data_IF_922146359892
#
_entry.id   IF_922146359892
#
_cell.length_a   1.000
_cell.length_b   1.000
_cell.length_c   1.000
_cell.angle_alpha   90.00
_cell.angle_beta   90.00
_cell.angle_gamma   90.00
#
_symmetry.space_group_name_H-M   'P 1'
#
loop_
_entity.id
_entity.type
_entity.pdbx_description
1 polymer ?
#
# COMPACT_ATOMS: atom_id res chain seq x y z
N UNK A 1 18.81 -26.56 25.69
CA UNK A 1 19.58 -25.77 24.34
C UNK A 1 19.21 -25.69 23.32
N UNK A 2 18.15 -25.34 23.27
CA UNK A 2 17.16 -24.97 21.70
C UNK A 2 18.38 -24.79 20.63
N UNK A 3 18.89 -25.40 19.98
CA UNK A 3 19.41 -25.09 18.66
C UNK A 3 18.24 -24.21 17.94
N UNK A 4 18.39 -23.00 17.56
CA UNK A 4 17.71 -21.91 17.12
C UNK A 4 18.31 -21.93 15.81
N UNK A 5 17.58 -22.61 14.58
CA UNK A 5 17.52 -22.89 13.15
C UNK A 5 17.80 -21.25 12.68
N UNK A 6 19.48 -21.33 12.43
CA UNK A 6 20.16 -19.89 12.17
C UNK A 6 19.12 -20.08 10.64
N UNK A 7 19.04 -18.66 10.33
CA UNK A 7 18.66 -18.57 8.32
C UNK A 7 19.70 -18.65 7.87
N UNK A 8 19.46 -19.09 6.50
CA UNK A 8 20.38 -19.52 5.90
C UNK A 8 21.26 -18.23 5.61
N UNK A 9 22.95 -18.02 5.23
CA UNK A 9 23.33 -17.04 4.86
C UNK A 9 23.03 -16.30 3.69
N UNK A 10 22.23 -17.00 2.58
CA UNK A 10 22.05 -16.52 1.37
C UNK A 10 20.77 -15.54 1.32
N UNK A 11 19.45 -15.93 2.59
CA UNK A 11 18.20 -15.11 2.60
C UNK A 11 18.60 -14.13 3.96
N UNK A 12 19.51 -14.49 4.78
CA UNK A 12 19.81 -13.33 5.84
C UNK A 12 19.62 -12.05 5.45
N UNK A 13 20.18 -11.29 4.30
CA UNK A 13 20.16 -9.87 3.90
C UNK A 13 18.90 -9.65 3.55
N UNK A 14 17.81 -10.41 3.43
CA UNK A 14 16.34 -9.52 3.33
C UNK A 14 15.80 -9.51 4.96
N UNK A 15 16.10 -10.28 5.61
CA UNK A 15 15.82 -9.86 6.95
C UNK A 15 16.68 -8.24 7.23
N UNK A 16 17.69 -8.22 7.33
CA UNK A 16 18.07 -6.75 7.63
C UNK A 16 17.84 -5.57 6.81
N UNK A 17 17.70 -5.78 5.36
CA UNK A 17 16.99 -4.90 4.64
C UNK A 17 15.66 -4.18 5.36
N UNK A 18 15.11 -5.79 4.94
CA UNK A 18 13.35 -5.16 5.65
C UNK A 18 13.58 -4.62 7.17
N UNK A 19 14.27 -4.93 7.81
CA UNK A 19 14.23 -4.06 9.14
C UNK A 19 14.70 -2.59 8.98
N UNK A 20 15.51 -2.24 7.88
CA UNK A 20 16.39 -1.16 7.73
C UNK A 20 15.22 -0.35 7.41
N UNK A 21 14.56 -0.64 6.45
CA UNK A 21 13.30 -0.03 5.96
C UNK A 21 12.59 0.31 7.02
N UNK A 22 12.33 -0.94 7.90
CA UNK A 22 11.55 -0.01 8.98
C UNK A 22 11.52 0.98 9.89
N UNK A 23 13.16 1.25 10.42
CA UNK A 23 13.73 1.94 11.41
C UNK A 23 13.28 3.15 10.35
N UNK A 24 13.65 3.24 9.07
CA UNK A 24 13.19 4.38 8.28
C UNK A 24 11.73 4.63 8.27
N UNK A 25 11.12 4.06 8.89
CA UNK A 25 9.55 3.93 8.57
C UNK A 25 8.73 3.57 7.19
N UNK A 26 9.48 2.85 7.03
CA UNK A 26 8.80 2.58 5.63
C UNK A 26 8.56 1.16 5.78
N UNK A 27 7.79 0.19 5.38
CA UNK A 27 7.60 -1.60 5.65
C UNK A 27 7.12 -2.23 4.32
N UNK A 28 7.60 -3.00 4.35
CA UNK A 28 7.74 -3.90 3.88
C UNK A 28 6.15 -4.83 3.93
N UNK A 29 5.63 -4.78 3.34
CA UNK A 29 3.69 -5.59 3.20
C UNK A 29 3.94 -6.86 2.06
N UNK A 30 4.60 -7.07 1.85
CA UNK A 30 4.33 -8.24 0.44
C UNK A 30 6.01 -8.62 -0.11
N UNK A 31 6.06 -9.93 -0.44
CA UNK A 31 7.12 -10.05 -1.11
C UNK A 31 7.43 -11.48 -1.82
N UNK A 32 6.98 -11.95 -3.01
CA UNK A 32 6.85 -12.84 -3.60
C UNK A 32 7.67 -12.90 -4.73
N UNK A 33 7.50 -14.87 -5.29
CA UNK A 33 8.19 -14.89 -6.18
C UNK A 33 7.29 -15.77 -6.97
N UNK A 34 6.96 -15.37 -8.56
CA UNK A 34 6.14 -16.25 -9.21
C UNK A 34 7.29 -17.17 -10.14
N UNK A 35 7.12 -18.32 -9.98
CA UNK A 35 7.89 -19.12 -10.79
C UNK A 35 7.80 -19.39 -12.08
N UNK A 36 6.09 -19.34 -12.78
CA UNK A 36 5.61 -19.39 -13.50
C UNK A 36 5.78 -18.29 -15.05
N UNK A 37 5.59 -17.47 -14.07
CA UNK A 37 6.39 -16.09 -14.68
C UNK A 37 7.91 -15.19 -15.00
N UNK A 38 8.65 -16.22 -14.15
CA UNK A 38 9.44 -15.37 -13.76
C UNK A 38 9.61 -13.93 -12.68
N UNK A 39 9.15 -13.49 -12.16
CA UNK A 39 8.56 -12.65 -11.72
C UNK A 39 8.52 -12.50 -10.20
N UNK A 40 9.96 -11.38 -9.55
CA UNK A 40 9.52 -11.16 -8.05
C UNK A 40 9.18 -9.98 -7.98
N UNK A 41 7.59 -9.49 -7.29
CA UNK A 41 7.42 -8.08 -6.78
C UNK A 41 7.97 -7.88 -4.71
N UNK A 42 8.23 -6.92 -4.74
CA UNK A 42 8.00 -6.57 -3.32
C UNK A 42 6.49 -5.16 -2.99
N UNK A 43 6.47 -5.23 -2.11
CA UNK A 43 5.52 -4.01 -2.13
C UNK A 43 5.79 -3.65 -0.66
N UNK A 44 6.26 -2.13 -0.50
CA UNK A 44 6.08 -1.71 0.65
C UNK A 44 5.57 -0.54 0.53
N UNK A 45 5.37 -0.39 2.02
CA UNK A 45 4.32 0.79 2.31
C UNK A 45 5.09 1.79 2.89
N UNK A 46 5.34 2.95 2.33
CA UNK A 46 5.67 3.82 2.43
C UNK A 46 5.91 4.82 3.81
N UNK A 47 6.56 5.48 4.26
CA UNK A 47 6.12 6.39 5.72
C UNK A 47 4.91 7.29 5.62
N UNK A 48 4.71 7.69 4.37
CA UNK A 48 3.60 8.24 3.79
C UNK A 48 2.40 7.85 3.89
N UNK A 49 2.26 6.22 4.28
CA UNK A 49 1.08 5.46 4.04
C UNK A 49 0.72 4.81 2.64
N UNK A 50 1.65 5.23 1.71
CA UNK A 50 2.04 5.23 0.48
C UNK A 50 2.55 3.93 -0.09
N UNK A 51 1.61 2.83 -0.66
CA UNK A 51 1.75 1.72 -1.34
C UNK A 51 2.28 1.67 -2.79
N UNK A 52 3.78 1.03 -2.89
CA UNK A 52 4.55 1.27 -4.23
C UNK A 52 4.92 0.04 -4.01
N UNK A 53 4.74 -1.18 -5.43
CA UNK A 53 5.58 -1.69 -5.71
C UNK A 53 6.78 -1.65 -6.59
N UNK A 54 7.71 -2.69 -6.70
CA UNK A 54 8.17 -3.07 -7.30
C UNK A 54 8.45 -4.25 -7.88
N UNK A 55 8.84 -4.19 -9.06
CA UNK A 55 8.30 -5.34 -10.16
C UNK A 55 10.08 -5.69 -10.50
N UNK A 56 10.29 -7.17 -10.65
CA UNK A 56 11.69 -7.41 -11.27
C UNK A 56 11.25 -8.81 -12.09
N UNK A 57 11.17 -8.54 -13.43
CA UNK A 57 10.83 -9.86 -14.34
C UNK A 57 12.37 -10.54 -15.10
N UNK A 58 12.28 -11.65 -15.74
CA UNK A 58 13.68 -12.11 -16.53
C UNK A 58 13.68 -11.10 -17.52
N UNK A 59 13.00 -10.47 -18.41
CA UNK A 59 13.49 -9.54 -19.40
C UNK A 59 14.32 -8.16 -19.11
N UNK A 60 13.94 -7.53 -17.79
CA UNK A 60 14.92 -6.16 -17.26
C UNK A 60 15.59 -6.69 -17.54
N UNK A 61 16.98 -5.59 -18.25
CA UNK A 61 18.23 -5.71 -17.98
C UNK A 61 18.94 -5.59 -16.45
N UNK A 62 19.44 -6.14 -16.53
CA UNK A 62 20.96 -6.33 -15.51
C UNK A 62 21.24 -4.69 -15.08
N UNK A 63 20.69 -4.05 -13.98
CA UNK A 63 21.10 -2.62 -13.59
C UNK A 63 21.20 -2.76 -11.98
N UNK A 64 22.29 -1.82 -11.66
CA UNK A 64 22.40 -2.03 -10.16
C UNK A 64 21.19 -1.15 -9.70
N UNK A 65 20.42 -1.80 -8.60
CA UNK A 65 19.05 -1.38 -7.99
C UNK A 65 19.56 -0.04 -7.38
N UNK A 66 19.11 1.28 -7.51
CA UNK A 66 18.85 1.98 -6.96
C UNK A 66 18.52 2.41 -5.73
N UNK A 67 17.56 1.47 -5.01
CA UNK A 67 17.04 1.40 -3.76
C UNK A 67 17.18 0.36 -3.59
N UNK A 68 16.74 0.55 -1.85
CA UNK A 68 16.72 -0.97 -0.88
C UNK A 68 15.54 -1.77 -1.27
N UNK A 69 14.42 -1.47 -1.71
CA UNK A 69 13.45 -2.27 -2.53
C UNK A 69 13.51 -2.91 -3.52
N UNK A 70 14.35 -2.43 -4.65
CA UNK A 70 14.74 -2.56 -5.69
C UNK A 70 15.82 -3.56 -5.25
N UNK A 71 16.93 -4.05 -4.85
CA UNK A 71 17.55 -4.74 -4.25
C UNK A 71 17.00 -5.53 -3.45
N UNK A 72 16.20 -5.34 -2.82
CA UNK A 72 15.38 -6.44 -2.68
C UNK A 72 14.90 -7.48 -3.61
N UNK A 73 13.83 -7.07 -4.62
CA UNK A 73 13.39 -7.33 -5.55
C UNK A 73 14.11 -8.20 -6.80
N UNK A 74 15.56 -7.94 -6.68
CA UNK A 74 16.63 -8.38 -7.11
C UNK A 74 16.72 -9.47 -6.81
N UNK A 75 17.17 -9.46 -4.97
CA UNK A 75 17.47 -10.65 -4.27
C UNK A 75 16.28 -11.75 -4.49
N UNK A 76 15.23 -11.52 -4.38
CA UNK A 76 13.98 -12.33 -4.59
C UNK A 76 13.78 -13.16 -5.96
N UNK A 77 14.59 -12.23 -7.21
CA UNK A 77 14.28 -13.00 -8.03
C UNK A 77 14.82 -13.87 -8.37
N UNK A 78 16.21 -13.64 -7.73
CA UNK A 78 17.74 -14.01 -8.04
C UNK A 78 17.36 -15.94 -7.02
N UNK A 79 17.03 -15.75 -5.66
CA UNK A 79 16.75 -16.75 -5.09
C UNK A 79 15.84 -17.78 -5.19
N UNK A 80 14.50 -16.80 -5.96
CA UNK A 80 13.41 -17.95 -6.45
C UNK A 80 13.86 -18.19 -7.95
N UNK A 81 14.68 -17.92 -8.85
CA UNK A 81 15.15 -18.50 -10.30
C UNK A 81 16.20 -19.79 -9.69
N UNK A 82 16.44 -19.55 -8.68
CA UNK A 82 18.14 -21.06 -8.00
C UNK A 82 16.86 -21.61 -7.35
N UNK A 83 15.71 -21.87 -6.92
CA UNK A 83 14.88 -22.72 -6.26
C UNK A 83 14.92 -22.65 -4.89
N UNK A 84 15.24 -21.54 -4.37
CA UNK A 84 15.34 -21.60 -2.96
C UNK A 84 13.94 -21.02 -2.39
N UNK A 85 12.60 -21.21 -3.09
CA UNK A 85 10.95 -20.60 -2.80
C UNK A 85 11.01 -21.14 -1.11
N UNK A 86 11.23 -22.34 -1.04
CA UNK A 86 11.00 -22.84 0.60
C UNK A 86 11.66 -22.25 1.70
N UNK A 87 13.54 -22.15 1.81
CA UNK A 87 13.82 -21.01 2.35
C UNK A 87 13.30 -19.99 2.60
N UNK A 88 13.08 -18.89 1.66
CA UNK A 88 12.66 -17.65 1.19
C UNK A 88 11.40 -17.82 1.55
N UNK A 89 9.95 -18.31 1.60
CA UNK A 89 8.84 -18.69 1.98
C UNK A 89 9.10 -18.22 4.12
N UNK A 90 9.49 -19.64 4.37
CA UNK A 90 10.22 -19.67 5.52
C UNK A 90 10.59 -18.56 6.54
N UNK A 91 11.32 -17.66 5.53
CA UNK A 91 11.67 -16.62 6.23
C UNK A 91 10.61 -15.31 6.29
N UNK A 92 9.57 -15.71 4.69
CA UNK A 92 8.31 -14.33 5.19
C UNK A 92 8.14 -14.55 6.21
N UNK A 93 8.07 -15.86 6.14
CA UNK A 93 7.19 -16.43 7.66
C UNK A 93 7.47 -15.55 8.66
N UNK A 94 9.16 -16.17 8.78
CA UNK A 94 9.48 -15.70 10.50
C UNK A 94 9.47 -14.53 10.04
N UNK A 95 9.87 -13.51 9.62
CA UNK A 95 9.90 -12.03 9.41
C UNK A 95 8.27 -11.43 9.82
N UNK A 96 6.96 -11.94 9.60
CA UNK A 96 6.12 -11.20 9.72
C UNK A 96 5.56 -11.87 10.81
N UNK A 97 6.09 -13.36 11.73
CA UNK A 97 6.09 -13.36 13.67
C UNK A 97 7.31 -12.34 14.24
N UNK A 98 8.22 -12.15 13.74
CA UNK A 98 8.58 -11.51 14.08
C UNK A 98 8.45 -9.95 13.98
N UNK A 99 7.32 -9.03 12.96
CA UNK A 99 6.81 -8.28 13.07
C UNK A 99 7.08 -7.36 11.86
N UNK A 100 8.20 -7.81 11.37
CA UNK A 100 9.45 -6.99 10.01
C UNK A 100 8.67 -6.85 8.86
N UNK A 101 8.34 -7.78 8.50
CA UNK A 101 7.53 -7.48 7.29
C UNK A 101 5.82 -7.39 8.15
N UNK A 102 5.16 -6.54 7.21
CA UNK A 102 3.82 -5.64 7.84
C UNK A 102 2.61 -7.04 7.51
N UNK A 103 1.79 -7.43 8.43
CA UNK A 103 1.13 -8.23 8.34
C UNK A 103 -0.10 -7.52 7.19
N UNK A 104 -0.30 -7.75 5.55
CA UNK A 104 -1.84 -6.91 4.90
C UNK A 104 -2.74 -6.76 5.48
N UNK A 105 -3.06 -5.56 6.02
CA UNK A 105 -3.78 -5.35 6.63
C UNK A 105 -5.26 -5.39 5.87
N UNK A 106 -5.86 -6.41 5.75
CA UNK A 106 -7.45 -6.55 5.14
C UNK A 106 -7.72 -5.14 5.14
N UNK A 107 -8.46 -4.86 3.87
CA UNK A 107 -8.85 -3.78 3.52
C UNK A 107 -10.14 -3.31 4.26
N UNK A 108 -11.09 -3.29 5.34
CA UNK A 108 -11.84 -3.75 5.63
C UNK A 108 -12.85 -3.01 5.76
N UNK A 109 -14.66 -3.20 4.92
CA UNK A 109 -15.16 -2.02 4.91
C UNK A 109 -15.85 -1.98 5.61
N UNK A 110 -15.80 -0.71 6.00
CA UNK A 110 -16.74 -0.09 7.72
C UNK A 110 -17.41 0.60 6.88
N UNK A 111 -18.66 0.18 7.94
CA UNK A 111 -20.25 0.60 7.29
C UNK A 111 -20.99 1.71 8.46
N UNK A 112 -19.95 1.87 9.62
CA UNK A 112 -20.20 2.82 11.02
C UNK A 112 -20.64 3.71 10.62
N UNK A 113 -21.57 4.18 11.35
CA UNK A 113 -22.34 5.67 11.27
C UNK A 113 -21.31 6.82 11.43
N UNK A 114 -20.90 7.72 10.59
CA UNK A 114 -20.41 9.11 10.67
C UNK A 114 -20.78 9.37 12.19
N UNK A 115 -19.61 10.07 12.92
CA UNK A 115 -19.93 10.65 13.92
C UNK A 115 -20.78 12.11 13.41
N UNK A 116 -21.58 12.59 14.25
CA UNK A 116 -22.17 14.73 14.38
C UNK A 116 -22.74 14.22 12.77
N UNK A 117 -23.62 13.21 12.12
CA UNK A 117 -23.90 13.61 10.74
C UNK A 117 -25.50 12.76 11.20
N UNK A 118 -26.61 13.84 11.38
CA UNK A 118 -27.92 13.70 11.61
C UNK A 118 -28.64 12.64 10.55
N UNK A 119 -28.34 13.00 9.21
CA UNK A 119 -28.97 11.79 8.17
C UNK A 119 -27.99 11.09 7.52
N UNK A 120 -27.94 9.96 7.77
CA UNK A 120 -26.56 9.27 7.76
C UNK A 120 -26.95 9.03 6.15
N UNK A 121 -25.61 8.87 5.35
CA UNK A 121 -25.68 8.58 3.39
C UNK A 121 -25.80 7.16 3.71
N UNK A 122 -26.05 6.70 2.65
CA UNK A 122 -26.34 5.63 1.90
C UNK A 122 -24.74 4.53 2.63
N UNK A 123 -25.10 3.15 3.03
CA UNK A 123 -24.05 2.43 3.36
C UNK A 123 -22.48 2.30 2.37
N UNK A 124 -22.30 2.60 0.93
CA UNK A 124 -21.60 2.79 0.11
C UNK A 124 -21.03 4.17 0.09
N UNK A 125 -21.32 5.03 0.06
CA UNK A 125 -21.04 6.28 0.86
C UNK A 125 -20.13 6.55 2.07
N UNK A 126 -20.71 5.31 2.77
CA UNK A 126 -19.53 5.55 4.28
C UNK A 126 -18.73 4.62 4.37
N UNK A 127 -18.60 3.39 3.38
CA UNK A 127 -17.95 2.87 3.14
C UNK A 127 -16.48 3.45 2.77
N UNK A 128 -16.49 4.52 1.77
CA UNK A 128 -15.58 5.55 0.76
C UNK A 128 -15.19 6.96 1.83
N UNK A 129 -16.12 7.08 2.87
CA UNK A 129 -15.67 7.60 4.18
C UNK A 129 -15.02 7.37 5.29
N UNK A 130 -14.84 6.02 5.29
CA UNK A 130 -13.75 5.33 6.20
C UNK A 130 -12.66 5.08 5.20
N UNK A 131 -12.58 4.56 4.38
CA UNK A 131 -11.36 4.30 3.46
C UNK A 131 -10.38 5.91 3.51
N UNK A 132 -11.46 7.19 3.35
CA UNK A 132 -11.09 8.50 3.31
C UNK A 132 -10.52 8.67 4.35
N UNK A 133 -10.69 8.54 4.78
CA UNK A 133 -10.46 8.99 6.58
C UNK A 133 -9.29 8.41 7.09
N UNK A 134 -9.14 7.28 6.68
CA UNK A 134 -7.82 6.72 7.22
C UNK A 134 -6.45 7.56 6.34
N UNK A 135 -6.62 7.92 5.36
CA UNK A 135 -5.46 8.40 4.39
C UNK A 135 -5.86 9.88 5.11
N UNK A 136 -6.49 10.88 5.18
CA UNK A 136 -6.40 11.59 5.71
C UNK A 136 -5.64 11.50 7.17
N UNK A 137 -5.97 10.29 8.10
CA UNK A 137 -5.42 10.44 9.27
C UNK A 137 -3.98 9.94 9.52
N UNK A 138 -3.71 9.77 7.76
CA UNK A 138 -2.02 9.80 8.15
C UNK A 138 -1.37 11.34 7.06
N UNK A 139 -1.64 12.26 6.80
CA UNK A 139 -2.16 13.48 6.86
C UNK A 139 -1.96 13.95 5.00
N UNK A 140 -3.04 12.59 4.65
CA UNK A 140 -3.50 12.94 2.86
C UNK A 140 -3.75 14.07 2.73
N UNK A 141 -4.24 14.87 1.78
CA UNK A 141 -4.91 15.54 1.34
C UNK A 141 -5.87 15.28 0.14
N UNK A 142 -7.09 14.74 0.38
CA UNK A 142 -7.63 14.44 -1.30
C UNK A 142 -8.92 15.28 -2.09
N UNK A 143 -8.52 15.32 -3.31
CA UNK A 143 -9.19 16.04 -4.39
C UNK A 143 -9.74 15.58 -5.29
N UNK A 144 -10.86 16.27 -5.86
CA UNK A 144 -11.61 15.72 -6.87
C UNK A 144 -11.75 14.27 -6.91
N UNK A 145 -12.51 13.69 -5.80
CA UNK A 145 -13.22 12.42 -5.26
C UNK A 145 -14.45 12.01 -6.20
N UNK A 146 -14.02 11.10 -7.25
CA UNK A 146 -15.32 10.51 -8.19
C UNK A 146 -15.30 11.65 -9.34
N UNK A 147 -14.47 12.22 -9.43
CA UNK A 147 -14.67 13.40 -10.82
C UNK A 147 -13.38 12.45 -12.01
N UNK A 148 -14.53 13.26 -13.02
CA UNK A 148 -13.62 12.57 -14.56
C UNK A 148 -12.18 12.82 -15.04
N UNK A 149 -11.92 13.40 -14.07
CA UNK A 149 -10.08 14.29 -14.28
C UNK A 149 -9.36 12.40 -13.48
N UNK A 150 -9.70 11.95 -12.61
CA UNK A 150 -9.29 11.08 -12.12
C UNK A 150 -10.09 9.62 -12.37
N UNK A 151 -10.84 10.09 -13.72
CA UNK A 151 -11.55 8.30 -14.47
C UNK A 151 -12.21 7.57 -12.66
N UNK A 152 -12.94 8.93 -12.67
CA UNK A 152 -13.95 8.67 -11.17
C UNK A 152 -13.29 7.74 -10.26
N UNK A 153 -12.06 8.14 -9.88
CA UNK A 153 -11.08 8.22 -8.83
C UNK A 153 -11.30 9.18 -7.75
N UNK A 154 -9.81 9.63 -7.49
CA UNK A 154 -9.33 10.48 -6.97
C UNK A 154 -8.13 11.02 -6.88
N UNK A 155 -7.55 12.14 -6.68
CA UNK A 155 -6.09 12.59 -6.60
C UNK A 155 -5.94 13.06 -4.73
N UNK A 156 -4.59 12.69 -5.06
CA UNK A 156 -4.25 13.39 -3.35
C UNK A 156 -2.81 14.13 -3.28
N UNK A 157 -2.67 14.87 -2.08
CA UNK A 157 -1.68 15.29 -1.99
C UNK A 157 -1.26 14.25 -0.89
N UNK A 158 0.48 13.61 -0.30
CA UNK A 158 0.68 12.29 -0.39
C UNK A 158 1.66 13.36 0.52
N UNK A 159 1.63 13.96 2.00
CA UNK A 159 3.27 14.49 2.31
C UNK A 159 4.52 13.79 2.31
N UNK A 160 5.33 14.21 1.91
CA UNK A 160 6.68 13.47 1.55
C UNK A 160 7.13 14.02 3.14
N UNK A 161 8.60 12.97 3.67
CA UNK A 161 9.78 13.81 4.25
C UNK A 161 10.62 14.86 4.01
N UNK A 162 10.47 16.03 4.46
CA UNK A 162 11.78 16.84 3.94
C UNK A 162 11.21 17.31 2.45
N UNK A 163 10.85 17.43 1.48
CA UNK A 163 9.90 17.70 0.34
C UNK A 163 8.69 18.64 0.69
N UNK A 164 8.41 19.04 -0.65
CA UNK A 164 6.91 19.13 -1.04
C UNK A 164 5.63 17.72 -1.56
N UNK A 165 4.78 18.18 -1.07
CA UNK A 165 3.67 17.03 -1.03
C UNK A 165 3.22 16.42 -2.45
N UNK A 166 3.87 15.24 -2.51
CA UNK A 166 3.87 14.84 -3.53
C UNK A 166 1.95 14.73 -4.31
N UNK A 167 1.57 15.59 -5.55
CA UNK A 167 0.75 15.22 -5.94
C UNK A 167 0.30 13.57 -6.96
N UNK A 168 -0.20 12.70 -6.71
CA UNK A 168 -1.03 11.75 -6.86
C UNK A 168 -1.90 11.28 -7.70
N UNK A 169 -2.43 10.84 -9.19
CA UNK A 169 -3.87 10.37 -9.45
C UNK A 169 -3.81 9.24 -9.07
N UNK A 170 -4.94 8.85 -8.30
CA UNK A 170 -5.70 7.08 -8.24
C UNK A 170 -7.27 6.97 -9.23
N UNK A 171 -6.60 6.56 -10.15
CA UNK A 171 -7.85 6.48 -11.44
C UNK A 171 -8.67 5.65 -10.86
N UNK A 172 -9.93 5.48 -11.01
CA UNK A 172 -11.03 4.59 -10.35
C UNK A 172 -11.04 3.26 -10.97
N UNK A 173 -9.94 3.13 -12.62
CA UNK A 173 -9.96 2.06 -13.11
C UNK A 173 -8.87 1.08 -12.71
N UNK A 174 -7.92 1.68 -11.63
CA UNK A 174 -6.63 0.71 -11.66
C UNK A 174 -7.14 -0.30 -10.59
N UNK A 175 -5.90 -1.15 -10.68
CA UNK A 175 -5.84 -2.35 -9.89
C UNK A 175 -6.05 -2.31 -8.60
N UNK A 176 -6.75 -3.20 -8.06
CA UNK A 176 -6.66 -3.75 -6.76
C UNK A 176 -5.10 -3.72 -5.75
N UNK A 177 -4.43 -2.78 -5.36
CA UNK A 177 -3.12 -3.32 -4.74
C UNK A 177 -3.30 -3.27 -3.12
N UNK A 178 -4.34 -3.73 -2.91
CA UNK A 178 -4.31 -3.91 -1.37
C UNK A 178 -4.69 -2.79 -0.44
N UNK A 179 -4.49 -1.46 -0.77
CA UNK A 179 -4.29 -0.34 0.00
C UNK A 179 -5.70 0.34 -0.03
N UNK A 180 -6.24 0.89 0.89
CA UNK A 180 -7.49 1.28 1.19
C UNK A 180 -7.40 2.75 0.17
N UNK A 181 -6.31 3.08 -0.40
CA UNK A 181 -6.41 3.95 -1.42
C UNK A 181 -6.88 3.49 -2.87
N UNK A 182 -6.16 2.62 -2.69
CA UNK A 182 -6.94 1.58 -4.44
C UNK A 182 -8.45 1.02 -4.28
N UNK A 183 -8.90 0.75 -2.97
CA UNK A 183 -10.21 0.25 -2.57
C UNK A 183 -11.31 1.35 -2.78
N UNK A 184 -10.90 2.82 -2.57
CA UNK A 184 -11.69 4.17 -2.69
C UNK A 184 -11.62 4.57 -3.64
N UNK A 185 -10.89 4.56 -4.59
CA UNK A 185 -10.78 5.11 -5.93
C UNK A 185 -11.60 4.03 -6.87
N UNK A 186 -11.57 2.52 -6.58
CA UNK A 186 -11.91 1.39 -7.24
C UNK A 186 -13.70 1.65 -6.92
N UNK A 187 -13.81 2.20 -5.60
CA UNK A 187 -15.14 1.92 -5.19
C UNK A 187 -15.75 3.52 -5.55
N UNK A 188 -15.18 4.48 -5.46
CA UNK A 188 -15.91 5.35 -6.02
C UNK A 188 -16.36 5.54 -7.36
N UNK A 189 -15.47 4.77 -8.57
CA UNK A 189 -16.17 5.07 -9.95
C UNK A 189 -17.27 3.87 -9.77
N UNK A 190 -17.33 2.97 -9.10
CA UNK A 190 -18.70 2.25 -8.93
C UNK A 190 -20.07 3.12 -8.42
N UNK A 191 -19.56 4.20 -7.69
CA UNK A 191 -20.79 4.77 -6.95
C UNK A 191 -21.78 5.96 -8.36
N UNK A 192 -23.20 6.15 -7.63
CA UNK A 192 -23.82 7.29 -8.70
C UNK A 192 -23.18 8.39 -8.77
N UNK A 193 -23.75 9.21 -9.37
CA UNK A 193 -22.92 10.46 -9.52
C UNK A 193 -23.77 11.31 -8.42
N UNK A 194 -24.52 11.35 -8.05
CA UNK A 194 -24.99 11.76 -6.69
C UNK A 194 -24.50 11.36 -5.14
N UNK A 195 -23.89 9.92 -5.29
CA UNK A 195 -23.40 9.24 -4.08
C UNK A 195 -21.54 10.38 -4.46
N UNK A 196 -21.17 10.40 -5.18
CA UNK A 196 -19.87 10.61 -5.35
C UNK A 196 -19.61 12.23 -4.71
N UNK A 197 -20.80 13.50 -4.94
CA UNK A 197 -21.25 14.26 -4.46
C UNK A 197 -21.36 14.04 -2.77
N UNK A 198 -21.64 13.58 -2.66
CA UNK A 198 -21.88 12.94 -1.38
C UNK A 198 -20.52 12.80 -0.57
N UNK A 199 -19.76 12.25 -1.23
CA UNK A 199 -18.41 11.75 -0.59
C UNK A 199 -17.63 12.85 -0.59
N UNK A 200 -17.40 13.46 -2.08
CA UNK A 200 -16.94 15.05 -1.81
C UNK A 200 -17.27 16.21 -1.22
N UNK A 201 -18.24 15.99 -0.47
CA UNK A 201 -19.07 17.00 0.25
C UNK A 201 -18.08 16.46 1.80
N UNK A 202 -18.84 15.45 1.93
CA UNK A 202 -17.94 14.60 3.61
C UNK A 202 -16.69 14.75 3.87
N UNK A 203 -16.17 14.41 2.89
CA UNK A 203 -14.22 14.15 2.72
C UNK A 203 -13.88 15.83 3.20
N UNK A 204 -14.37 16.56 2.24
CA UNK A 204 -14.30 18.08 2.56
C UNK A 204 -14.36 18.53 3.84
N UNK A 205 -15.68 18.36 4.67
CA UNK A 205 -15.99 18.72 5.72
C UNK A 205 -14.79 18.00 6.46
N UNK A 206 -14.78 16.92 6.84
CA UNK A 206 -13.53 15.92 7.73
C UNK A 206 -12.00 16.96 7.38
N UNK A 207 -11.76 17.02 6.15
CA UNK A 207 -10.72 17.43 6.08
C UNK A 207 -10.41 19.00 6.70
N UNK A 208 -11.44 19.81 6.11
CA UNK A 208 -11.66 21.34 7.05
C UNK A 208 -11.55 21.17 8.44
N UNK A 209 -11.90 20.37 9.23
CA UNK A 209 -11.96 20.27 10.47
C UNK A 209 -10.23 19.52 11.31
N UNK A 210 -10.02 19.01 10.35
CA UNK A 210 -8.42 18.95 10.77
C UNK A 210 -7.19 20.31 10.41
N UNK A 211 -7.56 20.75 9.67
CA UNK A 211 -6.96 21.75 9.51
C UNK A 211 -7.16 23.24 10.20
N UNK A 212 -7.80 23.03 11.16
CA UNK A 212 -8.50 24.15 12.27
C UNK A 212 -8.41 24.10 13.56
#
# INVERSE_FOLDING_TARGET
MSQGHQLPPAVRPLYWWAAALRTEGDVVVDMRFDRSSMVATITVRQASYRLTSVVRRCEDTACIPQNLPALMAEAVWRLGALGWTGEFAALVDRMRAAGVVARPAATGRCVTPIPRWLRQPDTEVRVAYWWAMKLIEHGWRLHACGDAVARHGFIAEIPTTGAEPLLVVFPGDMAHDGSEASALARHLARLGSGQRMVVQTIVDHAAKKRAG
#
